data_IF_173916924918
#
_entry.id   IF_173916924918
#
_cell.length_a   1.000
_cell.length_b   1.000
_cell.length_c   1.000
_cell.angle_alpha   90.00
_cell.angle_beta   90.00
_cell.angle_gamma   90.00
#
_symmetry.space_group_name_H-M   'P 1'
#
loop_
_entity.id
_entity.type
_entity.pdbx_description
1 polymer ?
#
# COMPACT_ATOMS: atom_id res chain seq x y z
N UNK A 1 20.10 0.25 -24.36
CA UNK A 1 19.23 1.74 -24.74
C UNK A 1 17.93 1.32 -25.71
N UNK A 2 17.42 1.96 -25.22
CA UNK A 2 15.61 2.00 -25.72
C UNK A 2 15.82 2.65 -27.78
N UNK A 3 15.04 1.88 -28.15
CA UNK A 3 15.22 2.02 -29.29
C UNK A 3 14.24 3.68 -29.85
N UNK A 4 14.32 4.39 -30.39
CA UNK A 4 13.99 5.59 -30.73
C UNK A 4 12.17 4.91 -31.63
N UNK A 5 12.33 4.14 -32.32
CA UNK A 5 11.30 3.73 -33.17
C UNK A 5 9.75 3.02 -32.31
N UNK A 6 10.41 2.36 -31.13
CA UNK A 6 9.58 2.23 -29.99
C UNK A 6 8.82 3.43 -29.01
N UNK A 7 9.93 3.99 -29.05
CA UNK A 7 9.31 5.44 -28.30
C UNK A 7 8.53 5.82 -28.96
N UNK A 8 8.78 6.36 -30.62
CA UNK A 8 7.72 6.81 -31.05
C UNK A 8 6.59 6.41 -31.12
N UNK A 9 6.19 5.12 -31.25
CA UNK A 9 4.91 4.18 -31.05
C UNK A 9 4.24 4.48 -29.66
N UNK A 10 4.92 4.99 -28.96
CA UNK A 10 4.49 5.49 -27.49
C UNK A 10 2.81 6.02 -27.59
N UNK A 11 1.67 6.12 -26.61
CA UNK A 11 0.66 6.70 -26.57
C UNK A 11 1.31 7.96 -26.23
N UNK A 12 1.98 8.27 -25.03
CA UNK A 12 2.68 9.63 -24.32
C UNK A 12 3.10 10.04 -25.59
N UNK A 13 3.54 9.91 -26.66
CA UNK A 13 4.76 10.54 -27.36
C UNK A 13 3.88 10.85 -28.64
N UNK A 14 2.51 10.00 -29.08
CA UNK A 14 1.52 10.77 -30.07
C UNK A 14 0.61 11.38 -29.26
N UNK A 15 0.60 11.77 -28.19
CA UNK A 15 -0.40 12.82 -27.20
C UNK A 15 0.62 13.52 -27.26
N UNK A 16 2.03 13.82 -26.95
CA UNK A 16 2.61 15.31 -27.08
C UNK A 16 2.56 15.68 -28.10
N UNK A 17 3.02 15.21 -29.68
CA UNK A 17 3.11 15.39 -30.84
C UNK A 17 1.59 16.18 -31.07
N UNK A 18 0.37 15.68 -31.16
CA UNK A 18 -1.38 16.39 -30.80
C UNK A 18 -0.93 17.31 -30.00
N UNK A 19 -0.45 17.35 -29.47
CA UNK A 19 -0.92 18.75 -28.29
C UNK A 19 0.19 19.86 -28.81
N UNK A 20 1.04 19.26 -29.56
CA UNK A 20 2.40 20.67 -30.22
C UNK A 20 1.84 20.79 -31.46
N UNK A 21 1.02 20.02 -31.80
CA UNK A 21 0.68 20.54 -33.39
C UNK A 21 -0.10 21.52 -33.14
N UNK A 22 -1.21 21.77 -32.57
CA UNK A 22 -2.11 22.87 -31.67
C UNK A 22 -0.96 24.45 -31.74
N UNK A 23 -0.23 24.42 -31.52
CA UNK A 23 1.31 25.31 -30.94
C UNK A 23 1.41 25.77 -32.62
N UNK A 24 2.38 25.16 -32.96
CA UNK A 24 3.01 25.35 -34.54
C UNK A 24 3.39 24.70 -35.18
N UNK A 25 2.20 24.23 -36.32
CA UNK A 25 2.08 22.92 -37.09
C UNK A 25 3.13 22.91 -38.57
N UNK A 26 4.12 21.98 -38.98
CA UNK A 26 3.19 20.67 -38.11
C UNK A 26 4.49 20.34 -37.28
N UNK A 27 3.94 19.58 -36.01
CA UNK A 27 4.30 18.91 -35.14
C UNK A 27 5.93 18.28 -35.30
N UNK A 28 7.03 18.59 -34.52
CA UNK A 28 8.09 17.97 -35.10
C UNK A 28 8.44 16.71 -33.91
N UNK A 29 9.08 15.55 -34.11
CA UNK A 29 9.38 14.30 -33.06
C UNK A 29 10.97 14.05 -33.52
N UNK A 30 11.03 13.47 -33.22
CA UNK A 30 12.77 12.39 -33.73
C UNK A 30 12.72 13.14 -34.98
N UNK A 31 14.32 14.16 -35.08
CA UNK A 31 14.55 14.23 -36.96
C UNK A 31 16.53 13.79 -36.49
N UNK A 32 16.42 13.24 -37.56
CA UNK A 32 18.12 12.63 -37.67
C UNK A 32 17.95 13.91 -38.84
N UNK A 33 19.69 15.21 -38.03
CA UNK A 33 20.18 16.18 -38.56
C UNK A 33 20.14 15.87 -40.01
N UNK A 34 20.95 14.55 -41.28
CA UNK A 34 20.96 14.76 -42.18
C UNK A 34 19.55 14.87 -42.93
N UNK A 35 18.45 14.74 -42.06
CA UNK A 35 17.08 14.76 -42.83
C UNK A 35 16.66 15.78 -43.33
N UNK A 36 17.03 17.12 -42.44
CA UNK A 36 17.08 18.43 -42.05
C UNK A 36 17.26 19.29 -43.57
N UNK A 37 16.89 19.54 -44.78
CA UNK A 37 16.95 20.17 -45.98
C UNK A 37 16.79 21.64 -45.30
N UNK A 38 17.59 22.44 -44.53
CA UNK A 38 16.98 23.53 -44.56
C UNK A 38 16.30 24.23 -43.65
N UNK A 39 16.18 25.61 -42.83
CA UNK A 39 15.32 25.30 -41.80
C UNK A 39 15.58 24.86 -40.30
N UNK A 40 16.68 24.63 -40.23
CA UNK A 40 17.25 23.42 -38.95
C UNK A 40 16.84 23.81 -37.74
N UNK A 41 16.72 26.01 -37.69
CA UNK A 41 16.20 26.30 -36.34
C UNK A 41 14.77 26.42 -36.57
N UNK A 42 13.72 25.86 -37.13
CA UNK A 42 12.46 25.99 -37.17
C UNK A 42 12.30 24.93 -36.71
N UNK A 43 12.90 23.96 -37.31
CA UNK A 43 12.98 22.31 -36.94
C UNK A 43 13.34 21.86 -35.71
N UNK A 44 14.10 22.62 -35.08
CA UNK A 44 14.92 22.56 -33.59
C UNK A 44 13.59 23.91 -32.80
N UNK A 45 13.11 24.94 -32.62
CA UNK A 45 12.20 25.69 -32.19
C UNK A 45 10.78 24.55 -31.64
N UNK A 46 10.26 23.40 -33.13
CA UNK A 46 9.22 22.89 -33.02
C UNK A 46 9.48 21.55 -32.37
N UNK A 47 10.74 21.02 -32.52
CA UNK A 47 11.40 19.75 -31.82
C UNK A 47 11.71 20.04 -30.35
N UNK A 48 11.66 21.66 -29.67
CA UNK A 48 12.03 21.64 -28.77
C UNK A 48 10.62 22.00 -28.23
N UNK A 49 9.22 22.15 -28.87
CA UNK A 49 7.89 22.18 -28.20
C UNK A 49 7.74 20.69 -27.74
N UNK A 50 7.62 19.72 -28.55
CA UNK A 50 7.48 18.51 -28.20
C UNK A 50 8.16 17.74 -26.83
N UNK A 51 9.50 18.05 -26.97
CA UNK A 51 10.28 17.87 -25.38
C UNK A 51 9.92 18.48 -24.24
N UNK A 52 9.63 19.21 -24.79
CA UNK A 52 8.88 20.13 -23.67
C UNK A 52 7.18 20.13 -23.11
N UNK A 53 6.64 18.97 -24.22
CA UNK A 53 5.42 18.96 -23.42
C UNK A 53 5.89 17.04 -22.83
N UNK A 54 6.85 16.58 -23.44
CA UNK A 54 7.09 15.16 -23.32
C UNK A 54 7.62 15.27 -21.52
N UNK A 55 8.59 16.10 -21.32
CA UNK A 55 8.71 16.56 -20.27
C UNK A 55 7.12 16.81 -19.49
N UNK A 56 6.68 17.90 -19.15
CA UNK A 56 5.72 17.94 -18.30
C UNK A 56 4.84 16.97 -18.18
N UNK A 57 4.65 15.54 -19.15
CA UNK A 57 3.65 14.65 -19.19
C UNK A 57 4.53 14.38 -18.07
N UNK A 58 6.24 13.88 -18.06
CA UNK A 58 6.58 12.98 -17.38
C UNK A 58 6.51 13.55 -15.88
N UNK A 59 6.63 14.61 -15.61
CA UNK A 59 6.57 15.46 -14.09
C UNK A 59 5.26 15.46 -13.89
N UNK A 60 4.25 15.38 -14.59
CA UNK A 60 2.48 14.78 -14.25
C UNK A 60 2.26 13.62 -14.07
N UNK A 61 3.26 12.38 -14.21
CA UNK A 61 3.21 11.56 -13.75
C UNK A 61 4.17 10.81 -12.56
N UNK A 62 5.27 11.99 -12.83
CA UNK A 62 6.16 11.29 -11.54
C UNK A 62 4.95 12.49 -9.96
N UNK A 63 4.36 13.22 -10.10
CA UNK A 63 3.84 13.23 -8.98
C UNK A 63 2.47 13.04 -8.80
N UNK A 64 1.97 12.43 -9.79
CA UNK A 64 1.08 11.06 -9.66
C UNK A 64 2.14 10.21 -8.84
N UNK A 65 2.72 9.40 -9.51
CA UNK A 65 3.62 8.44 -8.40
C UNK A 65 3.87 8.83 -7.27
N UNK A 66 4.26 10.48 -6.76
CA UNK A 66 4.31 9.98 -5.18
C UNK A 66 3.02 10.58 -4.42
N UNK A 67 2.00 11.29 -5.25
CA UNK A 67 0.91 10.91 -4.41
C UNK A 67 0.02 9.51 -4.09
N UNK A 68 0.66 8.41 -4.89
CA UNK A 68 0.14 7.15 -4.56
C UNK A 68 1.36 6.77 -3.86
N UNK A 69 2.42 7.03 -3.65
CA UNK A 69 3.31 6.07 -2.93
C UNK A 69 2.66 6.67 -1.39
N UNK A 70 2.52 8.17 -1.42
CA UNK A 70 1.95 8.50 -0.05
C UNK A 70 0.91 8.12 0.54
N UNK A 71 -0.25 7.66 -0.50
CA UNK A 71 -1.63 6.63 -0.25
C UNK A 71 -1.25 5.65 0.84
N UNK A 72 -0.18 5.09 -0.31
CA UNK A 72 0.48 3.71 0.44
C UNK A 72 1.12 3.63 1.29
N UNK A 73 2.08 4.44 1.78
CA UNK A 73 2.19 4.33 3.01
C UNK A 73 1.47 5.01 4.13
N UNK A 74 0.45 5.77 4.18
CA UNK A 74 -0.79 6.06 5.34
C UNK A 74 -2.01 4.92 5.11
N UNK A 75 -2.06 4.08 4.52
CA UNK A 75 -2.53 2.91 4.33
C UNK A 75 -1.69 1.50 5.02
N UNK A 76 -0.63 1.50 4.88
CA UNK A 76 0.86 0.71 5.40
C UNK A 76 0.61 1.14 6.93
N UNK A 77 1.08 2.61 7.48
CA UNK A 77 1.08 2.87 8.51
C UNK A 77 -0.42 2.65 9.26
N UNK A 78 -1.81 3.09 8.97
CA UNK A 78 -2.51 3.03 9.32
C UNK A 78 -3.30 0.71 9.39
N UNK A 79 -2.40 0.01 8.92
CA UNK A 79 -2.48 -1.33 9.33
C UNK A 79 -2.00 -1.82 10.21
N UNK A 80 -0.48 -0.90 10.09
CA UNK A 80 0.74 -1.73 11.36
C UNK A 80 -0.16 -1.15 12.64
N UNK A 81 -0.63 0.26 12.91
CA UNK A 81 -1.43 0.52 13.80
C UNK A 81 -2.37 0.00 14.45
N UNK A 82 -2.92 -0.61 13.15
CA UNK A 82 -4.53 -1.26 13.40
C UNK A 82 -4.48 -2.65 14.42
N UNK A 83 -3.07 -3.50 13.78
CA UNK A 83 -2.37 -4.72 14.07
C UNK A 83 -2.05 -4.83 15.21
N UNK A 84 -1.27 -3.32 15.75
CA UNK A 84 -0.48 -3.26 16.89
C UNK A 84 -2.08 -3.22 18.01
N UNK A 85 -2.78 -1.93 18.16
CA UNK A 85 -3.69 -1.71 18.09
C UNK A 85 -4.73 -2.93 19.24
N UNK A 86 -4.63 -3.82 18.17
CA UNK A 86 -5.69 -5.41 18.15
C UNK A 86 -4.96 -6.13 18.82
N UNK A 87 -3.52 -6.13 18.76
CA UNK A 87 -2.44 -7.39 19.35
C UNK A 87 -2.98 -6.71 21.23
N UNK A 88 -2.48 -5.63 21.42
CA UNK A 88 -2.91 -4.89 22.68
C UNK A 88 -4.05 -5.15 23.45
N UNK A 89 -4.97 -4.56 22.25
CA UNK A 89 -6.59 -5.36 23.15
C UNK A 89 -6.85 -6.85 23.21
N UNK A 90 -6.05 -7.26 22.51
CA UNK A 90 -6.02 -9.04 22.47
C UNK A 90 -5.69 -9.45 24.03
N UNK A 91 -4.73 -8.86 24.04
CA UNK A 91 -3.76 -8.75 25.24
C UNK A 91 -4.63 -8.53 26.46
N UNK A 92 -5.26 -7.81 26.52
CA UNK A 92 -5.73 -7.16 27.49
C UNK A 92 -7.13 -7.61 27.74
N UNK A 93 -7.93 -8.57 26.44
CA UNK A 93 -8.65 -9.44 26.59
C UNK A 93 -8.31 -10.18 27.28
N UNK A 94 -7.37 -11.30 27.02
CA UNK A 94 -6.80 -12.38 27.59
C UNK A 94 -6.14 -12.21 29.02
N UNK A 95 -5.69 -10.94 29.65
CA UNK A 95 -5.41 -10.35 30.87
C UNK A 95 -6.81 -10.78 31.74
N UNK A 96 -7.96 -9.76 31.24
CA UNK A 96 -9.21 -10.01 31.72
C UNK A 96 -9.59 -11.50 32.08
N UNK A 97 -9.26 -12.07 30.95
CA UNK A 97 -10.19 -13.93 30.85
C UNK A 97 -9.88 -14.26 32.08
N UNK A 98 -8.41 -14.19 32.36
CA UNK A 98 -7.62 -14.84 33.52
C UNK A 98 -8.02 -14.48 34.63
N UNK A 99 -7.91 -13.18 34.84
CA UNK A 99 -8.51 -12.63 36.15
C UNK A 99 -9.89 -13.18 36.21
N UNK A 100 -10.72 -12.85 35.21
CA UNK A 100 -12.08 -13.30 35.39
C UNK A 100 -11.97 -15.09 35.58
N UNK A 101 -10.74 -15.97 35.50
CA UNK A 101 -10.80 -17.12 36.45
C UNK A 101 -11.46 -17.42 37.61
N UNK A 102 -12.80 -17.63 37.40
CA UNK A 102 -14.16 -18.06 38.20
C UNK A 102 -13.42 -18.65 39.73
N UNK A 103 -14.04 -18.28 40.48
CA UNK A 103 -13.17 -18.20 42.09
C UNK A 103 -12.93 -19.69 42.66
N UNK A 104 -11.82 -20.08 42.41
CA UNK A 104 -11.86 -21.27 43.75
C UNK A 104 -13.18 -21.65 43.99
N UNK A 105 -12.94 -23.30 43.13
CA UNK A 105 -14.12 -24.61 43.94
C UNK A 105 -14.21 -24.39 45.27
N UNK A 106 -15.32 -23.22 45.76
CA UNK A 106 -15.29 -23.70 47.12
C UNK A 106 -15.89 -25.18 47.34
N UNK A 107 -15.29 -25.93 47.91
CA UNK A 107 -15.23 -27.44 48.35
C UNK A 107 -16.26 -27.25 49.42
N UNK A 108 -17.85 -27.76 49.31
CA UNK A 108 -18.40 -27.18 50.58
C UNK A 108 -17.92 -28.11 51.84
N UNK A 109 -17.62 -27.55 52.93
CA UNK A 109 -17.39 -28.26 54.28
C UNK A 109 -18.40 -29.10 54.34
N UNK A 110 -18.91 -30.05 54.03
CA UNK A 110 -20.01 -31.00 54.58
C UNK A 110 -19.70 -31.32 55.91
N UNK A 111 -20.46 -30.62 57.10
CA UNK A 111 -20.33 -31.45 58.71
C UNK A 111 -19.61 -32.23 58.89
N UNK A 112 -19.30 -33.85 59.11
CA UNK A 112 -19.11 -34.98 59.55
C UNK A 112 -19.42 -35.32 60.75
N UNK A 113 -21.15 -35.81 60.40
CA UNK A 113 -21.42 -35.98 61.69
C UNK A 113 -21.79 -37.57 61.40
N UNK A 114 -21.35 -38.12 61.76
CA UNK A 114 -21.20 -39.82 61.89
C UNK A 114 -21.27 -40.18 63.90
N UNK A 115 -22.59 -41.19 64.04
CA UNK A 115 -22.48 -41.41 65.20
C UNK A 115 -21.66 -42.49 65.28
N UNK A 116 -21.70 -43.13 66.68
CA UNK A 116 -21.35 -44.27 67.54
C UNK A 116 -21.81 -45.28 66.83
N UNK A 117 -20.91 -45.87 66.25
CA UNK A 117 -20.90 -47.56 65.70
C UNK A 117 -21.34 -48.30 67.14
N UNK A 118 -21.82 -49.11 67.50
CA UNK A 118 -22.15 -50.45 68.16
C UNK A 118 -22.26 -51.31 67.51
N UNK A 119 -20.98 -52.22 67.70
CA UNK A 119 -21.02 -53.68 66.85
C UNK A 119 -20.76 -54.90 68.16
N UNK A 120 -20.97 -56.02 68.10
CA UNK A 120 -21.74 -56.92 68.92
C UNK A 120 -20.61 -57.94 68.29
N UNK A 121 -19.28 -57.86 69.76
CA UNK A 121 -18.46 -58.96 69.37
C UNK A 121 -18.56 -60.43 68.99
N UNK A 122 -17.80 -61.53 68.39
CA UNK A 122 -17.96 -62.32 68.06
C UNK A 122 -17.88 -62.85 69.74
N UNK A 123 -18.50 -64.12 70.01
CA UNK A 123 -18.14 -65.54 70.71
C UNK A 123 -18.70 -66.34 70.14
N UNK A 124 -18.65 -67.29 69.03
CA UNK A 124 -18.60 -68.78 69.24
C UNK A 124 -17.86 -69.49 67.81
#
# INVERSE_FOLDING_TARGET
MSDWPLSANSTIYKEALKATETIKPPAIGFVRPQDITGRATEVQFKQNNTIIQLLLKLTEKVEDLKVAVKRLETVKGKKVTQSDDLSDSLDQIQQQLQKLSLGESRKPTVPKLKGKLFVFKNPK
#
